data_IF_889563254677
#
_entry.id   IF_889563254677
#
_cell.length_a   1.000
_cell.length_b   1.000
_cell.length_c   1.000
_cell.angle_alpha   90.00
_cell.angle_beta   90.00
_cell.angle_gamma   90.00
#
_symmetry.space_group_name_H-M   'P 1'
#
loop_
_entity.id
_entity.type
_entity.pdbx_description
1 polymer ?
#
# COMPACT_ATOMS: atom_id res chain seq x y z
N UNK A 1 5.44 -0.68 15.49
CA UNK A 1 5.19 -0.22 14.33
C UNK A 1 6.37 0.10 13.83
N UNK A 2 6.85 0.26 12.38
CA UNK A 2 7.79 0.49 11.89
C UNK A 2 7.40 1.42 11.23
N UNK A 3 8.09 3.23 11.29
CA UNK A 3 8.84 2.99 10.33
C UNK A 3 9.43 3.80 9.82
N UNK A 4 10.86 4.76 9.05
CA UNK A 4 11.33 5.66 8.93
C UNK A 4 10.57 5.89 7.78
N UNK A 5 9.80 5.35 6.58
CA UNK A 5 9.36 5.18 5.23
C UNK A 5 8.26 4.60 5.40
N UNK A 6 6.46 4.85 5.23
CA UNK A 6 5.45 4.17 5.45
C UNK A 6 5.45 3.37 4.62
N UNK A 7 6.01 3.66 3.11
CA UNK A 7 6.03 2.83 2.10
C UNK A 7 6.35 1.52 2.65
N UNK A 8 7.61 1.42 3.54
CA UNK A 8 8.38 -0.16 3.54
C UNK A 8 7.36 -0.60 5.05
N UNK A 9 6.07 -0.33 5.20
CA UNK A 9 5.10 -0.64 6.22
C UNK A 9 4.52 -2.09 5.63
N UNK A 10 5.18 -2.89 5.97
CA UNK A 10 4.66 -4.31 5.58
C UNK A 10 4.23 -5.68 6.41
N UNK A 11 3.64 -6.79 5.67
CA UNK A 11 3.27 -7.61 6.42
C UNK A 11 5.30 -8.77 6.33
N UNK A 12 5.06 -9.38 7.41
CA UNK A 12 6.70 -10.32 7.39
C UNK A 12 7.38 -10.72 6.13
N UNK A 13 5.88 -11.18 4.89
CA UNK A 13 6.30 -11.92 3.77
C UNK A 13 7.17 -10.46 2.95
N UNK A 14 7.19 -9.14 3.23
CA UNK A 14 7.91 -7.87 2.52
C UNK A 14 9.97 -8.49 3.08
N UNK A 15 9.78 -8.47 3.94
CA UNK A 15 11.01 -8.69 5.17
C UNK A 15 12.04 -9.45 3.70
N UNK A 16 11.75 -9.66 2.84
CA UNK A 16 12.72 -10.87 2.45
C UNK A 16 12.69 -9.79 0.68
N UNK A 17 11.93 -8.86 0.61
CA UNK A 17 11.85 -8.40 -0.73
C UNK A 17 13.12 -7.91 -1.45
N UNK A 18 13.94 -6.91 -0.15
CA UNK A 18 14.99 -6.01 -0.53
C UNK A 18 16.33 -6.73 -1.41
N UNK A 19 16.34 -7.92 -0.85
CA UNK A 19 17.15 -8.98 -0.91
C UNK A 19 17.17 -9.66 -2.12
N UNK A 20 15.60 -9.95 -2.73
CA UNK A 20 15.83 -10.62 -3.35
C UNK A 20 15.38 -9.33 -4.47
N UNK A 21 15.12 -8.19 -4.39
CA UNK A 21 15.17 -7.24 -5.38
C UNK A 21 16.34 -6.94 -6.22
N UNK A 22 17.38 -7.00 -5.04
CA UNK A 22 19.09 -6.49 -4.81
C UNK A 22 19.37 -7.96 -6.11
N UNK A 23 19.09 -9.07 -5.94
CA UNK A 23 19.89 -10.06 -6.46
C UNK A 23 19.31 -9.68 -8.28
N UNK A 24 17.96 -9.65 -8.24
CA UNK A 24 17.40 -9.58 -9.63
C UNK A 24 18.17 -8.34 -10.45
N UNK A 25 18.29 -7.09 -9.75
CA UNK A 25 18.82 -6.14 -10.16
C UNK A 25 20.75 -6.01 -10.13
N UNK A 26 21.14 -6.98 -9.91
CA UNK A 26 22.67 -7.34 -9.36
C UNK A 26 23.19 -6.58 -8.29
N UNK A 27 22.29 -5.53 -7.41
CA UNK A 27 22.59 -4.70 -6.73
C UNK A 27 23.47 -4.99 -5.60
N UNK A 28 24.25 -4.42 -4.52
CA UNK A 28 24.31 -5.11 -3.47
C UNK A 28 23.69 -4.00 -2.15
N UNK A 29 22.55 -4.62 -1.31
CA UNK A 29 22.30 -3.58 -0.22
C UNK A 29 23.28 -3.63 0.81
N UNK A 30 23.95 -1.92 0.69
CA UNK A 30 24.61 -1.58 2.07
C UNK A 30 24.18 -1.17 3.67
N UNK A 31 22.80 -1.41 3.48
CA UNK A 31 22.22 -1.32 4.72
C UNK A 31 21.74 -2.54 5.02
N UNK A 32 21.11 -2.54 6.32
CA UNK A 32 20.15 -3.81 6.63
C UNK A 32 18.76 -3.19 6.91
N UNK A 33 17.67 -3.71 6.21
CA UNK A 33 16.02 -3.15 6.90
C UNK A 33 16.62 -2.79 8.54
N UNK A 34 15.92 -2.04 9.15
CA UNK A 34 15.68 -1.74 10.47
C UNK A 34 14.94 -3.06 11.30
N UNK A 35 14.77 -3.01 12.04
CA UNK A 35 13.99 -4.31 13.18
C UNK A 35 12.93 -3.87 13.41
N UNK A 36 11.79 -4.98 12.69
CA UNK A 36 10.38 -4.70 12.90
C UNK A 36 9.53 -4.68 14.51
N UNK A 37 9.14 -3.57 14.43
CA UNK A 37 8.96 -2.89 15.53
C UNK A 37 7.16 -3.80 15.71
N UNK A 38 6.73 -4.02 14.98
CA UNK A 38 5.21 -4.56 15.15
C UNK A 38 4.72 -5.25 13.48
N UNK A 39 4.14 -6.55 13.56
CA UNK A 39 3.79 -7.25 12.86
C UNK A 39 2.40 -6.58 12.80
N UNK A 40 1.60 -6.33 11.51
CA UNK A 40 0.17 -6.21 11.57
C UNK A 40 -0.83 -7.01 10.40
N UNK A 41 -2.04 -7.01 11.16
CA UNK A 41 -2.90 -7.85 10.13
C UNK A 41 -4.27 -6.64 9.87
N UNK A 42 -5.34 -7.55 9.59
CA UNK A 42 -6.19 -6.47 8.89
C UNK A 42 -7.00 -6.65 10.22
N UNK A 43 -6.97 -7.39 11.01
CA UNK A 43 -7.89 -7.43 12.22
C UNK A 43 -7.23 -6.70 13.54
N UNK A 44 -6.17 -5.95 12.90
CA UNK A 44 -5.36 -4.77 13.76
C UNK A 44 -6.09 -3.60 13.58
N UNK A 45 -5.93 -2.07 14.43
CA UNK A 45 -5.90 -0.91 14.25
C UNK A 45 -5.02 -0.33 14.65
N UNK A 46 -4.49 1.15 13.80
CA UNK A 46 -3.64 1.97 14.33
C UNK A 46 -4.16 2.89 15.66
N UNK A 47 -4.21 3.63 15.86
CA UNK A 47 -4.33 4.91 17.05
C UNK A 47 -3.23 5.93 16.86
N UNK A 48 -3.56 7.00 16.62
CA UNK A 48 -2.66 8.28 16.09
C UNK A 48 -2.83 9.45 16.54
N UNK A 49 -3.12 10.06 17.92
CA UNK A 49 -3.48 10.95 18.49
C UNK A 49 -4.78 10.56 18.72
N UNK A 50 -6.12 11.43 17.96
CA UNK A 50 -7.40 10.87 17.69
C UNK A 50 -7.56 10.07 16.77
N UNK A 51 -7.54 9.64 15.72
CA UNK A 51 -7.26 8.91 14.40
C UNK A 51 -7.05 7.37 15.19
N UNK A 52 -8.09 6.96 14.26
CA UNK A 52 -8.04 5.30 14.50
C UNK A 52 -7.76 4.97 13.02
N UNK A 53 -6.59 4.15 12.69
CA UNK A 53 -6.48 3.27 10.90
C UNK A 53 -6.82 2.34 10.88
N UNK A 54 -7.69 1.58 10.33
CA UNK A 54 -7.68 0.44 9.52
C UNK A 54 -6.79 -0.51 8.86
N UNK A 55 -6.44 -1.46 8.90
CA UNK A 55 -5.76 -2.12 7.72
C UNK A 55 -6.53 -2.86 6.78
N UNK A 56 -6.22 -2.33 5.01
CA UNK A 56 -6.75 -3.50 4.15
C UNK A 56 -5.75 -3.80 3.35
N UNK A 57 -5.39 -5.20 3.74
CA UNK A 57 -4.45 -5.52 2.89
C UNK A 57 -4.65 -5.74 1.87
N UNK A 58 -3.63 -5.37 0.66
CA UNK A 58 -3.70 -5.04 -0.82
C UNK A 58 -2.68 -5.34 -1.37
N UNK A 59 -3.01 -7.26 -1.29
CA UNK A 59 -1.15 -7.45 -2.35
C UNK A 59 -1.30 -7.11 -4.06
N UNK A 60 -0.11 -7.12 -4.33
CA UNK A 60 0.13 -6.81 -5.78
C UNK A 60 1.18 -6.34 -6.44
N UNK A 61 1.50 -5.08 -5.62
CA UNK A 61 2.57 -4.36 -5.37
C UNK A 61 3.94 -5.29 -4.66
N UNK A 62 3.50 -5.63 -3.69
CA UNK A 62 4.46 -6.60 -2.68
C UNK A 62 3.09 -7.36 -2.04
N UNK A 63 3.58 -8.90 -1.70
CA UNK A 63 2.70 -9.71 -1.25
C UNK A 63 2.54 -8.88 0.51
N UNK A 64 3.00 -8.13 0.61
CA UNK A 64 2.92 -7.24 2.44
C UNK A 64 2.09 -5.94 1.90
N UNK A 65 1.69 -5.69 1.00
CA UNK A 65 0.76 -4.06 0.60
C UNK A 65 -0.18 -3.74 1.74
N UNK A 66 -0.29 -2.72 1.99
CA UNK A 66 -1.72 -2.68 3.26
C UNK A 66 -1.55 -1.13 3.10
N UNK A 67 -3.31 -0.87 2.73
CA UNK A 67 -3.43 0.64 2.49
C UNK A 67 -4.11 0.58 4.11
N UNK A 68 -3.52 2.06 4.96
CA UNK A 68 -4.11 2.29 6.56
C UNK A 68 -5.12 3.41 5.94
N UNK A 69 -6.30 3.05 6.80
CA UNK A 69 -7.47 3.95 6.56
C UNK A 69 -8.10 4.00 7.44
N UNK A 70 -8.42 6.05 7.54
CA UNK A 70 -9.19 6.46 8.59
C UNK A 70 -10.31 6.71 8.07
N UNK A 71 -11.58 6.13 8.79
CA UNK A 71 -12.76 6.46 7.91
C UNK A 71 -13.54 7.84 8.63
N UNK A 72 -13.29 8.06 9.59
CA UNK A 72 -13.62 9.30 10.25
C UNK A 72 -13.17 10.85 9.77
N UNK A 73 -12.24 10.30 9.32
CA UNK A 73 -11.76 11.57 8.52
C UNK A 73 -11.62 11.19 6.77
N UNK A 74 -12.33 10.24 6.26
CA UNK A 74 -12.03 9.85 4.61
C UNK A 74 -10.88 10.19 4.42
N UNK A 75 -9.31 9.48 4.92
CA UNK A 75 -8.09 9.38 4.26
C UNK A 75 -7.92 8.08 4.27
N UNK A 76 -6.86 7.71 3.18
CA UNK A 76 -6.68 6.37 2.93
C UNK A 76 -5.27 6.40 2.51
N UNK A 77 -3.69 6.05 2.58
CA UNK A 77 -3.08 5.72 2.97
C UNK A 77 -2.09 4.82 1.98
N UNK A 78 -2.23 4.93 0.50
CA UNK A 78 -2.44 3.52 -0.18
C UNK A 78 -1.03 3.28 -0.50
N UNK A 79 0.57 3.83 -0.08
CA UNK A 79 1.72 3.45 -0.07
C UNK A 79 1.78 3.30 -1.75
N UNK A 80 2.47 2.21 -2.10
CA UNK A 80 2.32 1.86 -3.70
C UNK A 80 1.42 1.15 -4.29
N UNK A 81 0.05 1.04 -3.77
CA UNK A 81 -0.57 0.64 -4.51
C UNK A 81 -1.51 1.16 -5.36
N UNK A 82 -2.11 2.48 -4.81
CA UNK A 82 -3.09 3.21 -5.76
C UNK A 82 -1.89 4.56 -5.81
N UNK A 83 -1.95 5.13 -7.20
CA UNK A 83 -1.51 6.06 -7.56
C UNK A 83 -2.86 7.18 -8.64
N UNK A 84 -2.43 8.57 -8.30
CA UNK A 84 -3.33 9.10 -9.16
C UNK A 84 -3.38 8.42 -10.61
N UNK A 85 -3.85 8.41 -11.75
CA UNK A 85 -4.07 7.53 -12.40
C UNK A 85 -3.46 6.22 -12.89
N UNK A 86 -2.79 5.81 -11.83
CA UNK A 86 -1.91 4.64 -12.13
C UNK A 86 -2.03 3.80 -10.50
N UNK A 87 -1.43 2.52 -10.71
CA UNK A 87 -1.22 1.64 -9.54
C UNK A 87 0.28 1.16 -9.68
N UNK A 88 0.41 0.70 -8.91
CA UNK A 88 2.06 0.48 -8.56
C UNK A 88 2.33 -0.96 -9.57
N UNK A 89 3.37 -1.03 -9.58
CA UNK A 89 3.83 -1.82 -10.32
C UNK A 89 4.16 -3.26 -10.10
N UNK A 90 3.81 -4.01 -10.69
CA UNK A 90 3.63 -5.82 -10.53
C UNK A 90 5.01 -6.88 -10.96
N UNK A 91 5.71 -5.97 -11.42
CA UNK A 91 6.93 -7.17 -12.54
C UNK A 91 7.97 -7.29 -11.52
N UNK A 92 8.01 -7.28 -10.21
CA UNK A 92 8.85 -7.27 -8.92
C UNK A 92 8.66 -8.26 -8.51
N UNK A 93 10.04 -9.12 -7.73
CA UNK A 93 9.53 -10.40 -7.09
C UNK A 93 8.47 -10.32 -5.98
N UNK A 94 7.24 -10.56 -5.89
CA UNK A 94 6.29 -10.60 -4.81
C UNK A 94 5.34 -10.06 -5.55
N UNK A 95 5.09 -9.04 -6.99
CA UNK A 95 4.57 -9.01 -7.48
C UNK A 95 3.35 -9.57 -8.32
N UNK A 96 2.19 -9.04 -8.46
CA UNK A 96 1.08 -9.82 -9.24
C UNK A 96 -0.28 -9.56 -9.09
N UNK A 97 -0.24 -8.82 -10.90
CA UNK A 97 -1.47 -8.30 -11.33
C UNK A 97 -2.35 -8.84 -11.13
N UNK A 98 -2.68 -9.82 -11.02
CA UNK A 98 -4.17 -10.83 -10.66
C UNK A 98 -4.15 -9.95 -9.10
N UNK A 99 -3.67 -10.16 -8.01
CA UNK A 99 -3.73 -9.59 -6.91
C UNK A 99 -4.23 -8.07 -6.71
N UNK A 100 -3.27 -7.24 -7.50
CA UNK A 100 -3.32 -5.93 -7.30
C UNK A 100 -5.01 -5.53 -8.08
N UNK A 101 -5.39 -6.03 -9.05
CA UNK A 101 -6.61 -5.97 -9.32
C UNK A 101 -7.55 -6.23 -8.45
N UNK A 102 -7.52 -7.58 -7.93
CA UNK A 102 -8.34 -7.56 -6.66
C UNK A 102 -8.16 -6.56 -5.72
N UNK A 103 -6.85 -6.04 -4.73
CA UNK A 103 -6.88 -5.34 -4.00
C UNK A 103 -7.57 -3.68 -4.74
N UNK A 104 -7.52 -3.15 -5.56
CA UNK A 104 -7.86 -2.22 -6.67
C UNK A 104 -9.79 -2.40 -6.33
N UNK A 105 -10.02 -3.20 -6.65
CA UNK A 105 -11.72 -3.39 -6.69
C UNK A 105 -12.45 -3.22 -5.22
N UNK A 106 -11.28 -3.89 -4.41
CA UNK A 106 -11.48 -3.75 -2.68
C UNK A 106 -11.44 -2.22 -2.50
N UNK A 107 -10.81 -1.28 -3.10
CA UNK A 107 -10.17 0.17 -2.84
C UNK A 107 -11.86 0.68 -2.91
N UNK A 108 -11.93 0.79 -4.48
CA UNK A 108 -12.79 1.07 -5.18
C UNK A 108 -14.28 1.26 -4.42
N UNK A 109 -14.26 0.03 -3.33
CA UNK A 109 -15.78 0.36 -2.90
C UNK A 109 -15.50 1.77 -1.71
N UNK A 110 -14.85 1.96 -1.34
CA UNK A 110 -14.56 3.04 0.02
C UNK A 110 -15.37 4.19 -0.72
N UNK A 111 -15.67 5.59 0.33
CA UNK A 111 -16.82 6.61 -0.59
C UNK A 111 -16.05 7.06 -1.21
N UNK A 112 -16.37 7.78 -2.10
CA UNK A 112 -15.73 8.50 -3.10
C UNK A 112 -14.93 9.96 -3.09
N UNK A 113 -15.83 10.29 -1.39
CA UNK A 113 -14.92 11.47 -0.75
C UNK A 113 -13.53 11.00 -0.33
N UNK A 114 -13.12 10.02 -0.32
CA UNK A 114 -12.12 9.46 0.67
C UNK A 114 -11.02 10.01 -0.03
N UNK A 115 -10.45 10.67 0.53
CA UNK A 115 -8.91 11.19 0.03
C UNK A 115 -7.57 9.88 0.10
N UNK A 116 -6.63 9.93 -1.14
CA UNK A 116 -5.55 9.05 -1.12
C UNK A 116 -4.61 9.76 -1.22
N UNK A 117 -3.75 9.47 -0.54
CA UNK A 117 -2.14 9.94 -0.17
C UNK A 117 -1.18 8.41 -0.49
N UNK A 118 -0.75 8.47 -1.72
CA UNK A 118 0.23 7.26 -2.04
C UNK A 118 1.71 7.53 -1.76
N UNK A 119 2.54 6.88 -1.70
CA UNK A 119 3.82 6.64 -1.44
C UNK A 119 4.35 8.04 -2.11
N UNK A 120 4.17 7.73 -3.67
CA UNK A 120 4.79 8.87 -4.82
C UNK A 120 3.45 9.43 -5.15
N UNK A 121 3.62 10.70 -5.50
CA UNK A 121 2.94 11.58 -6.69
C UNK A 121 2.20 12.66 -6.04
N UNK A 122 0.94 12.79 -6.51
CA UNK A 122 -0.01 13.63 -6.05
C UNK A 122 -1.23 12.98 -5.58
N UNK A 123 -1.91 14.05 -4.19
CA UNK A 123 -2.74 13.46 -3.99
C UNK A 123 -4.49 13.12 -4.81
N UNK A 124 -5.08 12.28 -4.47
CA UNK A 124 -6.30 12.36 -5.40
C UNK A 124 -7.50 11.84 -4.35
N UNK A 125 -8.30 11.24 -4.69
CA UNK A 125 -9.51 10.50 -4.33
C UNK A 125 -10.42 9.79 -4.93
N UNK A 126 -11.22 8.46 -4.33
CA UNK A 126 -11.54 7.26 -5.15
C UNK A 126 -12.56 7.86 -6.33
N UNK A 127 -13.31 8.65 -5.96
CA UNK A 127 -13.83 9.53 -7.18
C UNK A 127 -13.55 9.67 -8.02
N UNK A 128 -12.24 10.57 -8.12
CA UNK A 128 -11.56 11.22 -9.26
C UNK A 128 -10.50 9.88 -10.02
N UNK A 129 -10.33 9.06 -9.06
CA UNK A 129 -9.71 7.51 -9.66
C UNK A 129 -10.90 6.83 -10.48
N UNK A 130 -11.96 6.26 -10.11
CA UNK A 130 -12.84 6.05 -10.58
C UNK A 130 -13.28 6.42 -12.02
N UNK A 131 -13.21 7.56 -12.15
CA UNK A 131 -13.66 8.55 -13.43
C UNK A 131 -12.44 8.54 -14.18
N UNK A 132 -11.25 8.50 -13.73
CA UNK A 132 -10.40 8.60 -15.09
C UNK A 132 -8.94 7.73 -14.87
N UNK A 133 -9.24 6.76 -13.60
CA UNK A 133 -8.04 5.74 -13.73
C UNK A 133 -8.30 4.27 -14.48
N UNK A 134 -8.04 4.25 -15.47
CA UNK A 134 -8.20 2.61 -16.38
C UNK A 134 -8.28 1.60 -15.20
N UNK A 135 -7.78 1.46 -13.89
CA UNK A 135 -7.52 0.39 -13.07
C UNK A 135 -8.52 -0.23 -12.41
N UNK A 136 -9.29 0.98 -12.28
CA UNK A 136 -10.57 1.57 -11.07
C UNK A 136 -11.90 1.31 -11.74
N UNK A 137 -12.55 0.26 -11.29
CA UNK A 137 -13.90 -0.27 -11.47
C UNK A 137 -14.69 -1.04 -10.80
N UNK A 138 -16.29 0.27 -10.63
CA UNK A 138 -16.96 -0.44 -9.34
C UNK A 138 -17.98 -1.18 -9.74
#
# INVERSE_FOLDING_TARGET
>A
IITSDWSSDVCSSDLHLPEQAAYLLNMQLEEKQPPVGRYLTEADTIEWGNHRFTIIHTPGHTEGSCVFYCEAEGVAFTGDTLFRGSVGRVDLPGGSMFKMMQSIRHLSQLPDTTRVFSGHGPETTIGYELAHNPYLDR
#
